data_IF_260989557709
#
_entry.id   IF_260989557709
#
_cell.length_a   1.000
_cell.length_b   1.000
_cell.length_c   1.000
_cell.angle_alpha   90.00
_cell.angle_beta   90.00
_cell.angle_gamma   90.00
#
_symmetry.space_group_name_H-M   'P 1'
#
loop_
_entity.id
_entity.type
_entity.pdbx_description
1 polymer ?
#
# COMPACT_ATOMS: atom_id res chain seq x y z
N UNK A 1 -38.72 25.06 -7.80
CA UNK A 1 -39.35 24.59 -6.92
C UNK A 1 -38.77 23.27 -6.26
N UNK A 2 -37.49 22.97 -5.22
CA UNK A 2 -37.04 21.61 -5.60
C UNK A 2 -37.82 21.18 -4.08
N UNK A 3 -38.27 19.94 -4.17
CA UNK A 3 -39.01 18.87 -3.67
C UNK A 3 -37.92 18.78 -3.01
N UNK A 4 -37.91 19.12 -1.05
CA UNK A 4 -36.82 18.72 -0.24
C UNK A 4 -36.54 17.25 -0.21
N UNK A 5 -35.59 16.70 -0.67
CA UNK A 5 -35.26 15.16 -0.95
C UNK A 5 -34.96 14.82 0.28
N UNK A 6 -35.63 14.09 0.89
CA UNK A 6 -35.05 13.47 2.47
C UNK A 6 -33.89 12.11 1.82
N UNK A 7 -32.64 12.63 1.99
CA UNK A 7 -31.54 11.58 1.49
C UNK A 7 -31.51 10.81 2.61
N UNK A 8 -31.77 10.74 3.69
CA UNK A 8 -31.88 9.95 5.06
C UNK A 8 -33.29 8.68 5.21
N UNK A 9 -33.98 9.27 4.28
CA UNK A 9 -35.37 8.58 4.11
C UNK A 9 -34.88 7.40 3.30
N UNK A 10 -34.34 7.65 1.73
CA UNK A 10 -34.19 6.82 0.59
C UNK A 10 -32.63 6.09 1.45
N UNK A 11 -32.04 6.19 1.98
CA UNK A 11 -30.79 5.46 2.56
C UNK A 11 -31.34 4.62 3.26
N UNK A 12 -32.32 4.73 4.16
CA UNK A 12 -32.86 4.12 5.44
C UNK A 12 -34.31 2.65 4.33
N UNK A 13 -34.41 3.41 3.36
CA UNK A 13 -35.12 2.18 2.45
C UNK A 13 -33.83 1.58 1.87
N UNK A 14 -33.38 1.88 0.83
CA UNK A 14 -32.71 1.07 0.21
C UNK A 14 -31.61 0.19 1.51
N UNK A 15 -30.89 0.32 2.57
CA UNK A 15 -30.55 -0.46 3.53
C UNK A 15 -31.83 -2.32 3.81
N UNK A 16 -32.76 -1.75 3.80
CA UNK A 16 -33.44 -2.37 4.04
C UNK A 16 -33.90 -3.50 2.72
N UNK A 17 -33.33 -3.54 1.39
CA UNK A 17 -33.34 -4.22 0.50
C UNK A 17 -33.75 -3.63 -1.01
N UNK A 18 -34.42 -2.49 -0.53
CA UNK A 18 -35.50 -1.68 -1.66
C UNK A 18 -34.60 -1.31 -2.88
N UNK A 19 -34.66 -2.32 -4.23
CA UNK A 19 -33.92 -1.99 -5.12
C UNK A 19 -33.94 -0.53 -5.69
N UNK A 20 -35.50 0.11 -6.18
CA UNK A 20 -35.83 1.52 -6.05
C UNK A 20 -35.04 2.18 -5.51
N UNK A 21 -35.17 2.22 -4.33
CA UNK A 21 -34.45 3.00 -3.45
C UNK A 21 -32.73 3.15 -3.51
N UNK A 22 -32.17 2.07 -4.42
CA UNK A 22 -31.24 1.79 -4.34
C UNK A 22 -30.43 2.53 -5.90
N UNK A 23 -31.01 2.32 -6.72
CA UNK A 23 -31.54 2.77 -8.13
C UNK A 23 -31.32 4.19 -8.36
N UNK A 24 -32.61 4.83 -7.26
CA UNK A 24 -32.81 6.57 -7.26
C UNK A 24 -31.66 6.88 -6.72
N UNK A 25 -30.87 6.57 -5.52
CA UNK A 25 -29.54 6.47 -4.98
C UNK A 25 -28.54 6.80 -6.09
N UNK A 26 -28.68 6.01 -6.93
CA UNK A 26 -27.36 6.12 -7.53
C UNK A 26 -27.16 6.66 -9.02
N UNK A 27 -28.57 6.94 -9.63
CA UNK A 27 -28.58 7.58 -10.47
C UNK A 27 -28.82 9.11 -10.36
N UNK A 28 -29.09 9.82 -9.24
CA UNK A 28 -28.49 10.61 -8.59
C UNK A 28 -27.41 10.78 -8.42
N UNK A 29 -26.44 10.16 -7.79
CA UNK A 29 -24.94 10.38 -7.77
C UNK A 29 -24.55 9.75 -9.12
N UNK A 30 -24.69 9.24 -10.08
CA UNK A 30 -24.03 8.92 -11.10
C UNK A 30 -22.99 9.82 -11.85
N UNK A 31 -23.35 11.25 -11.86
CA UNK A 31 -22.45 12.59 -12.12
C UNK A 31 -21.28 12.67 -11.48
N UNK A 32 -21.05 12.36 -9.78
CA UNK A 32 -20.27 12.09 -9.16
C UNK A 32 -19.71 10.99 -9.64
N UNK A 33 -19.70 9.96 -9.86
CA UNK A 33 -19.31 8.55 -9.66
C UNK A 33 -18.74 8.90 -10.81
N UNK A 34 -19.17 9.16 -11.91
CA UNK A 34 -18.42 9.16 -13.49
C UNK A 34 -16.73 10.15 -13.05
N UNK A 35 -17.16 11.70 -12.43
CA UNK A 35 -15.91 12.37 -12.45
C UNK A 35 -15.23 11.48 -11.40
N UNK A 36 -15.03 10.77 -10.48
CA UNK A 36 -14.15 10.35 -10.06
C UNK A 36 -13.50 8.79 -10.63
N UNK A 37 -14.08 8.52 -11.32
CA UNK A 37 -13.85 7.07 -12.52
C UNK A 37 -13.25 7.44 -13.43
N UNK A 38 -13.53 8.77 -14.22
CA UNK A 38 -12.60 9.18 -15.10
C UNK A 38 -11.23 9.31 -15.05
N UNK A 39 -10.58 10.11 -13.40
CA UNK A 39 -9.79 10.33 -12.98
C UNK A 39 -8.73 8.85 -12.82
N UNK A 40 -9.22 7.84 -12.49
CA UNK A 40 -8.69 6.67 -12.30
C UNK A 40 -8.57 5.74 -13.83
N UNK A 41 -9.41 6.11 -14.73
CA UNK A 41 -9.71 5.51 -15.90
C UNK A 41 -8.37 4.58 -16.30
N UNK A 42 -6.99 5.31 -16.47
CA UNK A 42 -5.99 4.18 -17.01
C UNK A 42 -5.71 3.43 -16.47
N UNK A 43 -6.11 3.20 -14.96
CA UNK A 43 -5.48 2.06 -14.03
C UNK A 43 -6.29 0.65 -14.26
N UNK A 44 -7.41 0.81 -15.27
CA UNK A 44 -8.27 0.12 -15.32
C UNK A 44 -8.66 -0.88 -17.04
N UNK A 45 -8.25 -1.95 -16.89
CA UNK A 45 -8.97 -2.63 -18.81
C UNK A 45 -9.72 -2.07 -18.52
N UNK A 46 -10.83 -1.53 -18.81
CA UNK A 46 -12.06 -0.64 -19.21
C UNK A 46 -12.71 0.09 -18.52
N UNK A 47 -13.25 0.98 -19.05
CA UNK A 47 -14.30 2.55 -18.18
C UNK A 47 -15.29 1.50 -17.74
N UNK A 48 -15.81 0.37 -18.36
CA UNK A 48 -16.89 -0.41 -17.57
C UNK A 48 -16.44 -0.80 -16.46
N UNK A 49 -15.38 -1.49 -16.15
CA UNK A 49 -14.50 -1.98 -14.70
C UNK A 49 -14.22 -1.17 -13.72
N UNK A 50 -14.17 0.15 -14.53
CA UNK A 50 -13.64 1.41 -13.09
C UNK A 50 -15.39 1.62 -12.59
N UNK A 51 -16.22 1.65 -13.50
CA UNK A 51 -17.57 2.21 -13.40
C UNK A 51 -18.12 0.81 -12.53
N UNK A 52 -18.06 0.08 -13.07
CA UNK A 52 -18.33 -1.26 -11.80
C UNK A 52 -17.99 -1.41 -10.28
N UNK A 53 -16.63 -1.02 -10.42
CA UNK A 53 -15.91 -0.91 -9.18
C UNK A 53 -16.45 0.24 -7.83
N UNK A 54 -16.62 1.35 -9.22
CA UNK A 54 -17.09 2.78 -8.18
C UNK A 54 -18.77 2.67 -7.58
N UNK A 55 -19.19 1.69 -8.48
CA UNK A 55 -20.93 1.44 -8.16
C UNK A 55 -20.53 0.06 -6.84
N UNK A 56 -20.16 -0.91 -7.32
CA UNK A 56 -20.07 -1.24 -6.12
C UNK A 56 -19.50 -1.01 -4.47
N UNK A 57 -18.85 -0.07 -4.66
CA UNK A 57 -18.18 0.77 -3.61
C UNK A 57 -19.37 2.17 -3.29
N UNK A 58 -20.03 2.58 -4.01
CA UNK A 58 -21.14 3.38 -3.61
C UNK A 58 -22.39 2.74 -2.91
N UNK A 59 -22.69 1.10 -3.37
CA UNK A 59 -23.58 0.74 -2.80
C UNK A 59 -23.04 0.04 -1.27
N UNK A 60 -21.74 -0.08 -1.17
CA UNK A 60 -21.12 -0.39 0.16
C UNK A 60 -21.53 0.51 1.10
N UNK A 61 -21.13 1.89 0.68
CA UNK A 61 -21.19 3.37 1.25
C UNK A 61 -22.66 3.48 1.43
N UNK A 62 -23.69 3.17 0.71
CA UNK A 62 -25.25 3.24 1.19
C UNK A 62 -25.55 2.63 2.49
N UNK A 63 -24.55 1.39 2.64
CA UNK A 63 -25.01 0.21 3.84
C UNK A 63 -24.04 0.43 5.13
N UNK A 64 -22.71 1.43 5.16
CA UNK A 64 -21.83 1.44 6.03
C UNK A 64 -21.67 3.21 6.19
N UNK A 65 -22.64 3.80 6.06
CA UNK A 65 -22.41 5.47 6.21
C UNK A 65 -23.31 5.75 7.78
N UNK A 66 -23.10 6.74 8.22
CA UNK A 66 -24.09 7.37 9.58
C UNK A 66 -24.96 8.12 8.97
N UNK A 67 -25.77 7.51 9.52
CA UNK A 67 -27.22 8.30 9.31
C UNK A 67 -27.69 9.75 9.96
N UNK A 68 -26.94 9.55 11.00
CA UNK A 68 -27.09 10.90 12.39
C UNK A 68 -25.87 11.55 11.62
N UNK A 69 -25.08 11.17 10.82
CA UNK A 69 -23.72 11.98 10.80
C UNK A 69 -24.10 13.56 10.47
N UNK A 70 -22.82 14.60 10.69
CA UNK A 70 -23.03 16.00 10.33
C UNK A 70 -22.44 16.18 8.93
N UNK A 71 -21.94 15.10 8.26
CA UNK A 71 -21.27 15.50 6.82
C UNK A 71 -22.60 14.87 5.73
N UNK A 72 -22.75 15.32 4.71
CA UNK A 72 -23.88 14.78 3.65
C UNK A 72 -23.35 13.34 3.24
N UNK A 73 -23.69 12.82 2.64
CA UNK A 73 -24.00 11.25 2.27
C UNK A 73 -22.75 11.66 0.95
N UNK A 74 -23.06 12.73 0.17
CA UNK A 74 -22.11 13.00 -0.55
C UNK A 74 -20.17 12.87 -0.59
N UNK A 75 -20.34 13.00 0.48
CA UNK A 75 -19.07 13.38 1.42
C UNK A 75 -18.22 11.78 1.48
N UNK A 76 -19.22 11.33 1.76
CA UNK A 76 -18.90 9.39 2.45
C UNK A 76 -19.02 9.03 0.96
N UNK A 77 -20.00 8.95 0.04
CA UNK A 77 -19.59 8.50 -1.01
C UNK A 77 -18.37 8.75 -1.97
N UNK A 78 -18.25 10.06 -2.59
CA UNK A 78 -16.84 10.26 -2.57
C UNK A 78 -15.82 9.74 -2.19
N UNK A 79 -15.38 9.72 -0.75
CA UNK A 79 -14.47 9.19 -0.17
C UNK A 79 -14.33 7.08 -0.29
N UNK A 80 -15.48 6.83 -0.23
CA UNK A 80 -15.57 5.44 -0.51
C UNK A 80 -15.17 5.00 -1.72
N UNK A 81 -16.06 5.56 -2.80
CA UNK A 81 -15.45 5.58 -4.27
C UNK A 81 -13.88 5.86 -4.63
N UNK A 82 -13.42 6.50 -4.02
CA UNK A 82 -12.09 7.26 -4.16
C UNK A 82 -11.41 6.18 -3.53
N UNK A 83 -11.24 5.19 -2.61
CA UNK A 83 -10.91 4.62 -1.79
C UNK A 83 -10.55 3.37 -2.80
N UNK A 84 -12.05 2.54 -3.33
CA UNK A 84 -12.00 1.38 -4.27
C UNK A 84 -11.22 1.63 -5.41
N UNK A 85 -11.37 2.82 -5.51
CA UNK A 85 -10.70 3.59 -7.62
C UNK A 85 -8.79 3.03 -6.91
N UNK A 86 -8.89 3.78 -5.77
CA UNK A 86 -7.27 3.64 -5.15
C UNK A 86 -6.61 2.56 -5.14
N UNK A 87 -7.43 1.66 -4.54
CA UNK A 87 -6.78 0.27 -4.55
C UNK A 87 -6.51 -0.38 -5.50
N UNK A 88 -7.15 -0.37 -6.30
CA UNK A 88 -7.56 -0.91 -7.92
C UNK A 88 -6.20 -0.56 -8.41
N UNK A 89 -6.18 0.87 -8.90
CA UNK A 89 -4.98 1.17 -9.33
C UNK A 89 -3.49 0.91 -8.60
N UNK A 90 -3.69 1.02 -6.94
CA UNK A 90 -1.97 0.23 -6.28
C UNK A 90 -2.37 -0.98 -6.65
N UNK A 91 -2.80 -1.90 -6.91
CA UNK A 91 -2.85 -3.32 -7.15
C UNK A 91 -2.03 -3.27 -8.99
N UNK A 92 -2.84 -2.24 -9.93
CA UNK A 92 -2.43 -2.40 -11.43
C UNK A 92 -1.07 -1.71 -11.62
N UNK A 93 -0.39 -1.08 -10.45
CA UNK A 93 0.79 -0.78 -9.99
C UNK A 93 1.84 -1.46 -9.97
N UNK A 94 1.00 -2.28 -8.54
CA UNK A 94 1.94 -3.65 -8.56
C UNK A 94 1.85 -4.73 -9.17
N UNK A 95 0.80 -5.05 -10.11
CA UNK A 95 0.90 -6.43 -11.10
C UNK A 95 2.17 -5.57 -12.20
N UNK A 96 1.40 -4.58 -12.69
CA UNK A 96 2.78 -3.64 -14.35
C UNK A 96 3.82 -3.85 -13.49
N UNK A 97 4.47 -3.67 -12.17
CA UNK A 97 5.49 -4.13 -11.99
C UNK A 97 6.03 -5.20 -11.50
N UNK A 98 5.29 -6.30 -11.38
CA UNK A 98 5.78 -7.86 -11.45
C UNK A 98 5.04 -8.85 -12.95
N UNK A 99 4.21 -8.45 -13.75
CA UNK A 99 4.44 -8.94 -14.84
C UNK A 99 4.21 -8.15 -16.00
N UNK A 100 4.84 -6.85 -15.98
CA UNK A 100 5.08 -6.32 -17.51
C UNK A 100 6.68 -6.11 -18.02
N UNK A 101 7.26 -7.61 -18.49
CA UNK A 101 8.17 -7.72 -19.25
C UNK A 101 7.20 -8.62 -20.48
N UNK A 102 6.65 -8.46 -21.44
CA UNK A 102 6.06 -9.28 -22.68
C UNK A 102 7.25 -9.16 -23.54
N UNK A 103 8.20 -10.56 -23.29
CA UNK A 103 10.24 -10.21 -23.74
C UNK A 103 9.73 -11.43 -24.62
N UNK A 104 10.08 -10.41 -26.39
CA UNK A 104 10.30 -10.78 -27.55
C UNK A 104 11.72 -12.00 -26.99
N UNK A 105 11.42 -13.12 -27.22
CA UNK A 105 13.09 -13.80 -27.43
C UNK A 105 13.26 -13.65 -28.47
N UNK A 106 13.98 -14.02 -28.99
CA UNK A 106 15.62 -14.18 -30.09
C UNK A 106 14.78 -14.68 -31.34
N UNK A 107 13.66 -15.60 -31.12
CA UNK A 107 13.53 -16.34 -31.88
C UNK A 107 12.01 -15.44 -32.42
N UNK A 108 11.63 -14.41 -31.99
CA UNK A 108 10.42 -14.07 -32.55
C UNK A 108 9.28 -14.12 -31.55
N UNK A 109 9.07 -14.93 -30.69
CA UNK A 109 7.78 -15.44 -30.32
C UNK A 109 7.86 -15.01 -28.96
N UNK A 110 6.34 -14.43 -29.00
CA UNK A 110 5.54 -14.18 -27.51
C UNK A 110 5.49 -14.68 -26.34
N UNK A 111 6.46 -14.58 -25.39
CA UNK A 111 5.99 -15.12 -24.24
C UNK A 111 5.66 -14.63 -23.47
N UNK A 112 5.09 -14.96 -22.47
CA UNK A 112 4.78 -14.18 -20.84
C UNK A 112 5.76 -14.43 -19.94
N UNK A 113 6.91 -15.78 -19.98
CA UNK A 113 7.80 -15.47 -19.32
C UNK A 113 9.20 -15.11 -20.02
N UNK A 114 10.04 -14.08 -19.41
CA UNK A 114 11.46 -14.26 -19.97
C UNK A 114 12.15 -15.46 -19.99
N UNK A 115 12.86 -15.54 -21.38
CA UNK A 115 13.43 -17.01 -21.07
C UNK A 115 14.58 -17.18 -19.74
N UNK A 116 14.18 -17.79 -18.90
CA UNK A 116 14.89 -18.33 -17.73
C UNK A 116 16.24 -18.10 -18.08
N UNK A 117 17.32 -17.04 -18.34
CA UNK A 117 18.10 -17.12 -18.29
C UNK A 117 18.62 -15.96 -16.61
N UNK A 118 19.48 -17.55 -16.00
CA UNK A 118 20.31 -16.73 -14.93
C UNK A 118 20.85 -15.94 -15.27
N UNK A 119 20.78 -14.25 -14.83
CA UNK A 119 20.94 -13.10 -14.63
C UNK A 119 22.59 -12.86 -14.45
N UNK A 120 22.65 -13.93 -13.53
CA UNK A 120 24.03 -13.89 -12.98
C UNK A 120 24.74 -15.66 -12.87
N UNK A 121 24.97 -16.32 -13.90
CA UNK A 121 25.44 -18.05 -13.96
C UNK A 121 26.43 -18.02 -13.13
N UNK A 122 26.95 -17.45 -12.04
CA UNK A 122 28.01 -17.50 -11.48
C UNK A 122 27.45 -17.22 -9.73
N UNK A 123 26.18 -17.16 -9.97
CA UNK A 123 25.62 -16.94 -8.31
C UNK A 123 24.66 -18.07 -8.08
N UNK A 124 25.49 -19.09 -7.60
CA UNK A 124 24.65 -20.02 -6.70
C UNK A 124 23.86 -19.12 -5.72
N UNK A 125 22.47 -19.63 -5.94
CA UNK A 125 21.25 -19.08 -4.23
C UNK A 125 22.49 -18.64 -2.89
N UNK A 126 23.44 -20.34 -2.76
CA UNK A 126 23.95 -20.88 -1.65
C UNK A 126 24.97 -20.05 -1.44
N UNK A 127 25.90 -19.57 -2.52
CA UNK A 127 26.49 -18.27 -2.29
C UNK A 127 25.92 -16.90 -2.13
N UNK A 128 25.42 -16.62 -2.65
CA UNK A 128 24.82 -15.52 -2.33
C UNK A 128 24.49 -15.03 -0.97
N UNK A 129 23.90 -16.05 -0.14
CA UNK A 129 23.36 -16.21 0.71
C UNK A 129 24.50 -15.98 1.82
N UNK A 130 25.78 -16.90 1.73
CA UNK A 130 27.18 -16.82 2.52
C UNK A 130 27.69 -15.50 2.51
N UNK A 131 27.77 -15.04 1.04
CA UNK A 131 28.48 -13.29 1.02
C UNK A 131 27.27 -12.08 1.57
N UNK A 132 25.95 -12.70 1.34
CA UNK A 132 25.42 -11.40 2.47
C UNK A 132 25.48 -11.66 4.02
N UNK A 133 25.37 -12.68 4.32
CA UNK A 133 25.75 -13.34 5.89
C UNK A 133 26.86 -12.40 6.48
N UNK A 134 27.51 -12.99 5.69
CA UNK A 134 29.46 -12.60 6.12
C UNK A 134 29.31 -11.12 5.91
N UNK A 135 28.95 -10.35 4.95
CA UNK A 135 28.72 -8.91 4.76
C UNK A 135 28.45 -8.14 5.71
N UNK A 136 26.82 -9.08 6.16
CA UNK A 136 26.27 -8.37 7.50
C UNK A 136 26.98 -8.63 8.74
N UNK A 137 27.62 -9.41 9.05
CA UNK A 137 28.34 -9.64 9.87
C UNK A 137 30.20 -8.76 10.17
N UNK A 138 30.31 -8.27 9.02
CA UNK A 138 31.53 -7.50 8.61
C UNK A 138 30.69 -6.76 8.92
N UNK A 139 29.89 -5.93 8.71
CA UNK A 139 29.35 -4.64 8.90
C UNK A 139 28.71 -4.21 10.19
N UNK A 140 28.41 -5.26 10.82
CA UNK A 140 28.03 -5.07 12.49
C UNK A 140 29.47 -5.48 13.29
N UNK A 141 30.58 -5.49 12.78
CA UNK A 141 32.07 -5.57 13.53
C UNK A 141 32.42 -4.01 13.40
N UNK A 142 31.85 -3.09 13.24
CA UNK A 142 32.27 -1.78 13.05
C UNK A 142 31.24 -1.49 13.86
N UNK A 143 30.52 -1.42 14.93
CA UNK A 143 29.69 -0.98 15.60
C UNK A 143 30.40 -1.53 16.69
N UNK A 144 30.20 -0.56 17.86
CA UNK A 144 30.58 -1.04 19.48
C UNK A 144 29.45 -1.61 19.72
N UNK A 145 29.96 -2.45 20.76
CA UNK A 145 28.76 -3.48 21.78
C UNK A 145 27.30 -2.90 22.26
N UNK A 146 27.54 -1.48 22.43
CA UNK A 146 26.29 -1.24 22.99
C UNK A 146 25.82 -0.29 21.50
N UNK A 147 26.62 0.05 20.52
CA UNK A 147 25.22 0.29 19.06
C UNK A 147 25.04 -0.74 18.69
N UNK A 148 25.62 -1.82 18.59
CA UNK A 148 24.94 -3.16 18.12
C UNK A 148 23.83 -3.54 18.88
N UNK A 149 23.83 -3.57 19.91
CA UNK A 149 22.83 -3.57 21.07
C UNK A 149 21.92 -2.86 20.60
N UNK A 150 21.75 -2.08 20.70
CA UNK A 150 20.60 -1.09 20.30
C UNK A 150 20.02 -1.09 19.05
N UNK A 151 21.03 -1.53 17.95
CA UNK A 151 20.56 -1.41 16.97
C UNK A 151 19.82 -3.07 16.75
N UNK A 152 20.13 -4.10 17.48
CA UNK A 152 19.36 -5.64 16.81
C UNK A 152 18.00 -5.10 17.58
N UNK A 153 18.32 -4.80 18.79
CA UNK A 153 16.74 -4.75 19.75
C UNK A 153 16.12 -3.86 19.37
N UNK A 154 16.54 -2.47 18.30
CA UNK A 154 15.22 -1.72 18.12
C UNK A 154 14.60 -2.25 16.61
N UNK A 155 15.99 -2.36 16.04
CA UNK A 155 15.54 -2.85 14.35
C UNK A 155 15.11 -3.40 14.42
N UNK A 156 16.07 -5.21 14.69
CA UNK A 156 15.57 -6.34 14.16
C UNK A 156 14.39 -6.89 15.27
N UNK A 157 14.88 -6.93 16.31
CA UNK A 157 13.72 -7.45 17.51
C UNK A 157 12.34 -6.68 17.99
N UNK A 158 12.40 -5.43 17.10
CA UNK A 158 11.44 -4.46 17.50
C UNK A 158 11.16 -3.34 18.66
N UNK A 159 11.55 -4.04 19.55
CA UNK A 159 11.62 -3.22 20.97
C UNK A 159 11.68 -1.47 20.75
N UNK A 160 10.93 -1.04 21.23
CA UNK A 160 10.71 0.48 21.55
C UNK A 160 12.04 1.02 22.21
N UNK A 161 12.36 2.34 21.88
CA UNK A 161 13.21 2.69 22.43
C UNK A 161 13.59 3.09 24.08
N UNK A 162 12.17 3.40 24.32
CA UNK A 162 12.00 3.24 25.90
C UNK A 162 12.06 2.55 26.46
N UNK A 163 11.82 0.74 25.78
CA UNK A 163 11.98 -0.77 26.70
C UNK A 163 13.65 -1.28 26.18
N UNK A 164 14.16 -0.28 25.37
CA UNK A 164 15.45 -0.83 25.50
C UNK A 164 16.56 0.26 26.48
N UNK A 165 16.06 1.50 27.25
CA UNK A 165 16.48 2.49 27.40
C UNK A 165 16.12 1.66 29.11
N UNK A 166 15.23 1.50 29.21
CA UNK A 166 15.15 0.70 30.49
C UNK A 166 16.20 -0.11 30.99
N UNK A 167 15.68 -1.31 29.77
CA UNK A 167 16.71 -2.49 30.14
C UNK A 167 18.15 -2.30 30.34
N UNK A 168 18.77 -1.68 29.35
CA UNK A 168 19.95 -0.23 29.66
C UNK A 168 20.50 0.13 31.30
N UNK A 169 19.63 0.41 31.60
CA UNK A 169 19.50 1.78 32.94
C UNK A 169 19.37 3.15 32.33
N UNK A 170 19.56 3.90 30.92
CA UNK A 170 19.97 4.68 30.40
C UNK A 170 18.42 5.37 30.03
N UNK A 171 18.56 6.90 29.58
CA UNK A 171 17.85 7.64 28.90
C UNK A 171 17.47 7.31 27.92
N UNK A 172 15.75 7.45 27.14
CA UNK A 172 15.83 7.30 25.81
C UNK A 172 16.29 8.32 25.04
N UNK A 173 16.81 9.41 25.24
CA UNK A 173 17.52 10.20 24.09
C UNK A 173 18.87 9.23 24.25
N UNK A 174 19.90 9.11 24.68
CA UNK A 174 20.68 8.51 24.82
C UNK A 174 20.64 6.97 24.32
N UNK A 175 19.89 6.19 23.95
CA UNK A 175 19.43 4.70 23.07
C UNK A 175 18.73 5.36 21.56
N UNK A 176 18.55 6.82 21.96
CA UNK A 176 18.17 7.30 20.29
C UNK A 176 19.41 8.02 19.54
N UNK A 177 20.44 8.20 20.12
CA UNK A 177 21.53 8.84 19.95
C UNK A 177 22.67 7.65 19.42
N UNK A 178 22.35 6.79 20.54
CA UNK A 178 22.94 5.71 19.85
C UNK A 178 22.42 5.07 18.79
N UNK A 179 21.23 4.42 18.61
CA UNK A 179 21.01 4.16 17.25
C UNK A 179 20.93 4.98 16.16
N UNK A 180 21.16 6.56 15.96
CA UNK A 180 21.17 7.22 14.79
C UNK A 180 22.63 7.26 14.26
N UNK A 181 23.74 6.83 15.56
CA UNK A 181 25.13 6.80 15.39
C UNK A 181 25.25 5.60 14.86
N UNK A 182 24.90 4.22 15.37
CA UNK A 182 24.88 3.13 14.70
C UNK A 182 24.07 2.69 12.97
N UNK A 183 23.15 3.42 12.91
CA UNK A 183 22.75 3.39 11.19
C UNK A 183 23.75 4.12 10.70
N UNK A 184 24.39 5.51 11.10
CA UNK A 184 25.35 6.32 10.07
C UNK A 184 26.40 5.41 9.74
N UNK A 185 27.30 4.61 11.32
CA UNK A 185 28.10 3.94 10.43
C UNK A 185 27.57 2.51 9.53
N UNK A 186 26.84 1.96 9.62
CA UNK A 186 25.88 1.14 8.67
C UNK A 186 25.80 1.59 7.53
N UNK A 187 25.31 2.75 7.62
CA UNK A 187 25.20 3.34 5.75
C UNK A 187 26.81 3.97 5.29
N UNK A 188 27.61 4.57 6.07
CA UNK A 188 28.71 4.81 5.73
C UNK A 188 29.96 3.25 4.99
N UNK A 189 29.20 2.10 5.90
CA UNK A 189 30.25 1.06 5.57
C UNK A 189 29.99 0.77 4.46
N UNK A 190 28.39 0.21 4.29
CA UNK A 190 27.45 -0.06 2.98
C UNK A 190 28.27 0.47 1.79
N UNK A 191 27.73 1.93 1.96
CA UNK A 191 29.19 3.07 0.83
C UNK A 191 30.34 3.00 0.61
N UNK A 192 30.86 2.24 1.47
CA UNK A 192 32.52 2.39 1.11
C UNK A 192 32.59 1.02 0.31
N UNK A 193 31.61 0.05 0.46
CA UNK A 193 31.85 -1.59 -0.34
C UNK A 193 31.56 -1.47 -1.46
N UNK A 194 30.44 -0.24 -2.37
CA UNK A 194 30.30 -0.38 -2.93
C UNK A 194 31.18 0.60 -4.30
#
# INVERSE_FOLDING_TARGET
MQAHWDTTACIRHARRGCTESKERLLTRYTPLILSQVRRYASSFPTHADAYQTAVTAALHCIMACPLDGDKPFAYYLKAFVRQALRREHLAACRDRFYTAVSVLTTDGEETDLPEVTDPNPLSRPEESFILRHDDQKALLNHLTHEERYVLVHCCIEGFTETAVARRLGCSQAKVSRRLHKAKEKVRSACRAKI
#
